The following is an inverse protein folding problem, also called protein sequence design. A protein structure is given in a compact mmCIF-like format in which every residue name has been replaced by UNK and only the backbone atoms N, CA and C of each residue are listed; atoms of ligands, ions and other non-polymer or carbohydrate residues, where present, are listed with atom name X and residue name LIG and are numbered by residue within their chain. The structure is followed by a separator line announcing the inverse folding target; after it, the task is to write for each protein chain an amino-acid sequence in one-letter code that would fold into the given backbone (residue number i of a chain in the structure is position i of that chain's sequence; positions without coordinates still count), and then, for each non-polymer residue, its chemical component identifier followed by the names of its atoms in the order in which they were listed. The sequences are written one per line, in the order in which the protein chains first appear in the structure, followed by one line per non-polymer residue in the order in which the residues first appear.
data_IF_618641852196
#
_entry.id   IF_618641852196
#
_cell.length_a   1.000
_cell.length_b   1.000
_cell.length_c   1.000
_cell.angle_alpha   90.00
_cell.angle_beta   90.00
_cell.angle_gamma   90.00
#
_symmetry.space_group_name_H-M   'P 1'
#
loop_
_entity.id
_entity.type
_entity.pdbx_description
1 polymer ?
#
# COMPACT_ATOMS: atom_id res chain seq x y z
N UNK A 1 2.26 9.03 -14.47
CA UNK A 1 1.92 8.23 -15.90
C UNK A 1 0.28 7.25 -15.09
N UNK A 2 -0.69 7.41 -15.78
CA UNK A 2 -2.26 6.94 -15.35
C UNK A 2 -2.32 5.30 -15.75
N UNK A 3 -1.56 4.80 -16.78
CA UNK A 3 -1.39 3.35 -17.19
C UNK A 3 -1.76 1.93 -15.83
N UNK A 4 -1.45 2.62 -14.79
CA UNK A 4 -2.44 1.62 -13.66
C UNK A 4 -1.47 0.59 -13.17
N UNK A 5 -0.09 0.90 -13.37
CA UNK A 5 1.43 -0.20 -13.24
C UNK A 5 1.04 -0.05 -11.83
N UNK A 6 0.80 1.00 -10.72
CA UNK A 6 0.90 0.78 -9.33
C UNK A 6 0.43 -0.07 -8.53
N UNK A 7 -1.04 -0.28 -9.39
CA UNK A 7 -2.24 -1.38 -8.99
C UNK A 7 -1.67 -2.62 -9.38
N UNK A 8 -0.93 -3.01 -10.43
CA UNK A 8 -0.97 -4.55 -11.40
C UNK A 8 0.25 -4.58 -10.19
N UNK A 9 1.58 -3.86 -9.80
CA UNK A 9 2.52 -4.38 -9.63
C UNK A 9 1.52 -4.65 -7.87
N UNK A 10 1.44 -3.64 -6.73
CA UNK A 10 0.89 -4.03 -6.00
C UNK A 10 -0.07 -5.37 -5.83
N UNK A 11 -0.50 -5.64 -6.59
CA UNK A 11 -1.60 -7.18 -7.02
C UNK A 11 -0.75 -8.40 -7.22
N UNK A 12 0.57 -7.96 -7.67
CA UNK A 12 1.50 -9.17 -8.09
C UNK A 12 2.15 -9.49 -6.97
N UNK A 13 2.86 -8.22 -6.14
CA UNK A 13 3.71 -8.51 -5.07
C UNK A 13 2.88 -9.06 -3.26
N UNK A 14 1.51 -9.32 -3.68
CA UNK A 14 0.88 -9.85 -2.86
C UNK A 14 0.95 -11.85 -3.36
N UNK A 15 1.72 -11.67 -4.09
CA UNK A 15 1.47 -13.54 -4.61
C UNK A 15 3.08 -13.92 -4.21
N UNK A 16 4.00 -12.61 -3.79
CA UNK A 16 5.25 -13.55 -3.54
C UNK A 16 5.14 -13.57 -2.18
N UNK A 17 4.39 -13.83 -1.53
CA UNK A 17 3.86 -13.88 0.06
C UNK A 17 3.57 -15.08 0.31
N UNK A 18 4.01 -16.18 1.64
CA UNK A 18 3.27 -17.37 1.53
C UNK A 18 1.60 -17.23 1.65
N UNK A 19 1.10 -18.04 1.51
CA UNK A 19 -0.36 -17.90 1.88
C UNK A 19 -0.65 -17.72 3.22
N UNK A 20 -1.74 -17.18 3.98
CA UNK A 20 -1.95 -16.80 5.39
C UNK A 20 -0.74 -15.80 5.68
N UNK A 21 0.68 -15.63 5.28
CA UNK A 21 1.56 -14.82 5.94
C UNK A 21 1.06 -12.90 6.26
N UNK A 22 0.82 -12.06 7.12
CA UNK A 22 0.51 -11.00 6.85
C UNK A 22 1.10 -9.77 6.04
N UNK A 23 0.68 -8.98 5.36
CA UNK A 23 1.85 -8.04 4.33
C UNK A 23 1.11 -6.50 4.67
N UNK A 24 1.92 -6.24 4.69
CA UNK A 24 1.56 -4.44 4.91
C UNK A 24 2.59 -3.36 4.09
N UNK A 25 1.75 -2.53 4.12
CA UNK A 25 2.14 -1.73 2.88
C UNK A 25 2.10 0.09 4.04
N UNK A 26 3.21 0.74 4.24
CA UNK A 26 3.14 1.86 4.87
C UNK A 26 3.52 2.72 3.60
N UNK A 27 2.59 3.88 3.37
CA UNK A 27 2.74 4.57 2.15
C UNK A 27 2.54 6.62 3.34
N UNK A 28 3.05 7.38 2.55
CA UNK A 28 3.14 8.50 3.09
C UNK A 28 1.80 9.34 3.23
N UNK A 29 1.69 10.10 4.42
CA UNK A 29 -0.34 10.54 4.02
C UNK A 29 -0.69 11.22 2.85
N UNK A 30 0.22 12.04 2.54
CA UNK A 30 0.30 13.09 1.10
C UNK A 30 0.46 12.13 -0.46
N UNK A 31 0.19 10.78 -0.33
CA UNK A 31 1.08 9.88 -1.86
C UNK A 31 0.07 9.24 -2.00
N UNK A 32 -1.37 10.21 -2.19
CA UNK A 32 -3.01 9.91 -2.81
C UNK A 32 -2.92 8.96 -4.05
N UNK A 33 -2.26 9.05 -4.87
CA UNK A 33 -1.92 7.85 -5.93
C UNK A 33 -1.33 6.52 -5.67
N UNK A 34 -0.24 6.31 -4.84
CA UNK A 34 -0.26 5.00 -3.83
C UNK A 34 -1.22 4.61 -3.17
N UNK A 35 -1.68 5.46 -2.10
CA UNK A 35 -3.13 5.15 -1.18
C UNK A 35 -4.57 4.27 -2.18
N UNK A 36 -4.10 5.39 -3.92
CA UNK A 36 -5.50 4.61 -4.57
C UNK A 36 -4.88 3.28 -5.10
N UNK A 37 -3.44 3.13 -5.56
CA UNK A 37 -2.81 2.17 -6.07
C UNK A 37 -3.13 0.98 -5.20
N UNK A 38 -2.95 0.99 -3.99
CA UNK A 38 -3.20 0.13 -3.02
C UNK A 38 -4.37 -0.22 -2.34
N UNK A 39 -5.52 0.24 -2.24
CA UNK A 39 -6.71 0.14 -2.09
C UNK A 39 -7.45 -0.84 -3.02
N UNK A 40 -7.15 -0.25 -4.62
CA UNK A 40 -7.54 -1.09 -5.81
C UNK A 40 -6.75 -2.33 -6.10
N UNK A 41 -5.46 -2.72 -4.78
CA UNK A 41 -5.20 -4.02 -5.17
C UNK A 41 -5.33 -4.63 -4.27
N UNK A 42 -6.32 -4.61 -3.18
CA UNK A 42 -7.32 -5.31 -1.87
C UNK A 42 -6.83 -5.38 -0.54
N UNK A 43 -5.41 -3.82 -0.85
CA UNK A 43 -5.30 -3.69 0.80
C UNK A 43 -6.63 -3.08 1.37
N UNK A 44 -6.48 -3.42 3.02
CA UNK A 44 -7.58 -2.64 3.84
C UNK A 44 -6.96 -1.50 4.33
N UNK A 45 -7.62 -0.48 4.69
CA UNK A 45 -6.71 0.70 5.94
C UNK A 45 -6.67 -0.04 7.73
N UNK A 46 -5.39 0.16 8.28
CA UNK A 46 -5.42 -0.59 9.21
C UNK A 46 -4.83 0.46 10.46
N UNK A 47 -4.20 1.44 10.32
CA UNK A 47 -3.83 2.54 11.22
C UNK A 47 -2.69 3.33 10.39
N UNK A 48 -2.18 4.60 10.81
CA UNK A 48 -1.79 5.59 10.43
C UNK A 48 -0.47 5.45 11.43
N UNK A 49 0.57 6.16 11.23
CA UNK A 49 1.81 6.15 11.94
C UNK A 49 2.28 7.65 11.35
N UNK A 50 2.79 8.33 12.77
CA UNK A 50 3.60 9.39 12.32
C UNK A 50 5.01 9.04 13.05
N UNK A 51 6.25 9.04 12.28
CA UNK A 51 7.45 8.72 12.38
C UNK A 51 7.91 10.24 12.65
N UNK A 52 7.78 11.18 12.44
CA UNK A 52 8.53 12.74 13.08
C UNK A 52 7.58 13.22 13.36
N UNK A 53 7.44 13.71 14.98
CA UNK A 53 6.82 14.21 15.46
C UNK A 53 7.79 15.48 16.29
N UNK A 54 6.74 16.64 16.06
CA UNK A 54 7.54 17.69 17.00
C UNK A 54 6.78 17.31 18.86
N UNK A 55 7.88 17.02 19.32
CA UNK A 55 7.80 17.21 20.84
C UNK A 55 7.39 18.01 21.71
#
# INVERSE_FOLDING_TARGET
QGAGLGRRLAAAARRLVPDGAPLWAQIAPGNAASVRAFLAAGFRPVGAEALLTAG
#
